data_IF_738821239333
#
_entry.id   IF_738821239333
#
_cell.length_a   1.000
_cell.length_b   1.000
_cell.length_c   1.000
_cell.angle_alpha   90.00
_cell.angle_beta   90.00
_cell.angle_gamma   90.00
#
_symmetry.space_group_name_H-M   'P 1'
#
loop_
_entity.id
_entity.type
_entity.pdbx_description
1 polymer ?
#
# COMPACT_ATOMS: atom_id res chain seq x y z
N UNK A 1 -3.38 17.63 26.10
CA UNK A 1 -2.97 16.69 25.67
C UNK A 1 -4.17 15.67 26.36
N UNK A 2 -4.84 15.32 25.27
CA UNK A 2 -6.16 14.47 25.52
C UNK A 2 -5.61 13.02 25.73
N UNK A 3 -6.32 12.26 26.50
CA UNK A 3 -5.49 10.70 27.27
C UNK A 3 -7.27 10.01 25.80
N UNK A 4 -7.16 8.79 25.63
CA UNK A 4 -7.40 8.30 24.61
C UNK A 4 -8.01 6.84 25.52
N UNK A 5 -9.05 6.34 25.48
CA UNK A 5 -9.83 5.51 26.04
C UNK A 5 -9.64 4.05 25.68
N UNK A 6 -9.17 3.04 26.07
CA UNK A 6 -9.57 1.67 25.34
C UNK A 6 -10.02 0.23 26.26
N UNK A 7 -10.86 0.10 25.49
CA UNK A 7 -11.41 -1.11 25.88
C UNK A 7 -10.91 -2.41 26.23
N UNK A 8 -10.45 -3.24 26.90
CA UNK A 8 -9.88 -4.40 26.79
C UNK A 8 -11.24 -5.77 26.48
N UNK A 9 -10.83 -6.06 25.21
CA UNK A 9 -11.55 -7.64 25.23
C UNK A 9 -11.94 -8.74 25.69
N UNK A 10 -11.04 -8.76 26.95
CA UNK A 10 -11.08 -10.13 27.87
C UNK A 10 -11.95 -9.50 29.46
N UNK A 11 -11.19 -8.52 29.76
CA UNK A 11 -12.27 -7.96 30.92
C UNK A 11 -13.17 -6.94 30.89
N UNK A 12 -13.76 -6.15 29.37
CA UNK A 12 -14.35 -5.10 29.19
C UNK A 12 -14.13 -3.90 29.65
N UNK A 13 -13.03 -3.77 30.97
CA UNK A 13 -12.74 -2.46 31.44
C UNK A 13 -12.41 -1.73 30.32
N UNK A 14 -13.07 -0.34 30.69
CA UNK A 14 -12.25 0.83 29.61
C UNK A 14 -11.11 1.70 30.62
N UNK A 15 -9.92 1.20 29.63
CA UNK A 15 -8.36 1.98 30.54
C UNK A 15 -8.49 3.57 29.73
N UNK A 16 -7.13 4.63 30.69
CA UNK A 16 -6.90 5.79 29.72
C UNK A 16 -5.54 5.28 29.13
N UNK A 17 -5.17 5.86 28.30
CA UNK A 17 -3.44 5.89 27.77
C UNK A 17 -3.41 7.68 27.46
N UNK A 18 -2.49 7.99 27.52
CA UNK A 18 -1.71 9.29 27.24
C UNK A 18 -0.83 8.67 26.23
N UNK A 19 -0.98 9.49 24.58
CA UNK A 19 -0.29 9.12 23.65
C UNK A 19 1.04 9.33 23.87
N UNK A 20 2.00 8.43 23.13
CA UNK A 20 3.47 9.34 23.62
C UNK A 20 3.85 10.39 22.25
N UNK A 21 4.67 11.42 23.03
CA UNK A 21 4.88 12.75 22.14
C UNK A 21 6.70 12.17 22.30
N UNK A 22 6.82 11.92 21.02
CA UNK A 22 8.16 11.53 20.29
C UNK A 22 8.41 12.99 19.16
N UNK A 23 10.39 13.59 19.55
CA UNK A 23 10.66 14.21 19.19
C UNK A 23 11.29 14.19 17.47
N UNK A 24 10.54 14.66 16.64
CA UNK A 24 11.28 14.83 15.57
C UNK A 24 12.27 15.00 15.55
N UNK A 25 13.08 14.68 14.25
CA UNK A 25 14.56 15.56 13.91
C UNK A 25 13.98 17.32 13.43
N UNK A 26 13.02 17.19 12.93
CA UNK A 26 12.68 19.06 12.82
C UNK A 26 12.10 19.59 13.97
N UNK A 27 12.28 19.04 15.32
CA UNK A 27 11.81 19.89 16.19
C UNK A 27 10.47 19.52 16.39
N UNK A 28 9.44 19.28 15.54
CA UNK A 28 7.91 19.30 16.39
C UNK A 28 7.86 18.12 16.55
N UNK A 29 7.04 17.73 18.00
CA UNK A 29 6.37 16.49 18.41
C UNK A 29 5.40 15.77 17.44
N UNK A 30 5.86 14.88 17.35
CA UNK A 30 5.28 13.56 16.72
C UNK A 30 4.29 12.98 17.62
N UNK A 31 2.78 13.10 17.73
CA UNK A 31 1.63 12.56 18.51
C UNK A 31 0.90 11.28 17.63
N UNK A 32 1.12 10.25 18.08
CA UNK A 32 0.61 9.23 17.50
C UNK A 32 -1.02 9.32 17.55
N UNK A 33 -2.05 8.83 16.03
CA UNK A 33 -3.38 8.98 16.33
C UNK A 33 -3.57 7.77 16.55
N UNK A 34 -3.80 7.72 18.28
CA UNK A 34 -4.87 6.74 18.88
C UNK A 34 -6.14 6.77 18.65
N UNK A 35 -6.63 5.72 18.19
CA UNK A 35 -8.28 5.49 17.85
C UNK A 35 -8.94 5.71 19.25
N UNK A 36 -9.60 6.68 19.89
CA UNK A 36 -10.47 6.72 20.55
C UNK A 36 -11.44 5.61 21.48
N UNK A 37 -11.59 5.20 22.21
CA UNK A 37 -12.74 4.25 22.63
C UNK A 37 -12.82 2.81 22.02
N UNK A 38 -11.25 2.57 20.92
CA UNK A 38 -11.15 1.71 20.87
C UNK A 38 -11.24 0.09 20.99
N UNK A 39 -11.40 -0.95 20.39
CA UNK A 39 -10.72 -2.04 21.30
C UNK A 39 -9.70 -2.39 21.15
N UNK A 40 -8.66 -2.50 21.79
CA UNK A 40 -7.26 -2.93 22.08
C UNK A 40 -7.30 -4.57 21.54
N UNK A 41 -6.47 -4.52 20.53
CA UNK A 41 -5.28 -6.01 20.15
C UNK A 41 -5.12 -6.77 21.30
N UNK A 42 -4.65 -8.16 21.61
CA UNK A 42 -4.23 -8.88 22.68
C UNK A 42 -2.89 -9.16 21.84
N UNK A 43 -1.88 -8.92 22.81
CA UNK A 43 -0.50 -9.61 22.29
C UNK A 43 0.05 -11.09 22.74
N UNK A 44 -0.46 -11.78 22.47
CA UNK A 44 0.00 -13.09 22.43
C UNK A 44 1.67 -13.57 22.29
N UNK A 45 1.97 -12.88 20.80
CA UNK A 45 2.57 -13.10 20.05
C UNK A 45 3.46 -11.58 19.78
N UNK A 46 4.97 -12.12 20.51
CA UNK A 46 6.19 -11.16 19.81
C UNK A 46 6.96 -11.13 18.86
N UNK A 47 6.41 -10.19 17.66
CA UNK A 47 7.60 -10.42 16.55
C UNK A 47 8.20 -9.26 16.28
N UNK A 48 9.49 -9.15 15.74
CA UNK A 48 10.38 -7.74 15.53
C UNK A 48 9.78 -7.20 14.43
N UNK A 49 8.56 -7.39 13.75
CA UNK A 49 7.97 -6.76 12.43
C UNK A 49 6.82 -6.09 12.70
N UNK A 50 5.73 -6.60 13.69
CA UNK A 50 4.77 -5.41 14.24
C UNK A 50 4.74 -4.83 15.18
N UNK A 51 6.38 -4.74 15.82
CA UNK A 51 6.65 -3.67 16.82
C UNK A 51 6.78 -2.55 16.57
N UNK A 52 7.15 -2.38 15.56
CA UNK A 52 7.09 -0.64 14.78
C UNK A 52 6.03 -0.37 14.03
N UNK A 53 5.60 1.46 13.55
CA UNK A 53 4.99 1.62 13.40
C UNK A 53 5.73 2.82 12.38
N UNK A 54 5.17 3.13 11.23
CA UNK A 54 5.81 3.98 10.26
C UNK A 54 5.09 5.45 10.62
N UNK A 55 5.75 6.42 11.07
CA UNK A 55 4.76 7.44 11.44
C UNK A 55 5.41 8.98 10.95
N UNK A 56 4.75 9.73 9.98
CA UNK A 56 5.14 11.01 9.46
C UNK A 56 4.83 12.03 10.04
N UNK A 57 5.70 12.95 10.28
CA UNK A 57 5.63 13.81 11.13
C UNK A 57 4.95 14.87 9.92
N UNK A 58 4.12 15.61 10.43
CA UNK A 58 3.17 16.22 9.90
C UNK A 58 3.42 17.87 9.16
N UNK A 59 4.75 18.59 10.57
CA UNK A 59 5.61 19.42 9.56
C UNK A 59 6.73 19.20 8.75
N UNK A 60 7.82 18.28 8.85
CA UNK A 60 8.27 18.06 7.66
C UNK A 60 8.48 16.64 6.86
N UNK A 61 7.18 16.30 7.33
CA UNK A 61 6.98 14.94 6.31
C UNK A 61 7.94 13.80 6.18
N UNK A 62 9.01 13.93 7.03
CA UNK A 62 9.83 12.65 7.16
C UNK A 62 9.23 11.51 7.90
N UNK A 63 9.00 10.58 7.69
CA UNK A 63 8.34 9.13 7.96
C UNK A 63 9.58 8.53 9.19
N UNK A 64 9.15 8.16 10.12
CA UNK A 64 9.98 7.83 10.93
C UNK A 64 9.43 6.30 12.18
N UNK A 65 10.46 5.45 12.27
CA UNK A 65 9.65 4.17 12.94
C UNK A 65 9.52 4.55 14.25
N UNK A 66 8.72 3.92 15.15
CA UNK A 66 8.33 4.29 16.12
C UNK A 66 7.83 2.99 17.02
N UNK A 67 7.80 2.54 18.35
CA UNK A 67 7.19 1.44 18.55
C UNK A 67 6.19 1.84 18.92
N UNK A 68 5.10 0.51 18.56
CA UNK A 68 4.14 0.33 18.66
C UNK A 68 3.35 0.47 20.22
N UNK A 69 1.80 1.65 20.40
CA UNK A 69 1.92 1.89 22.10
C UNK A 69 1.23 0.70 22.28
N UNK A 70 1.63 0.14 23.63
CA UNK A 70 0.97 -1.02 24.22
C UNK A 70 0.42 -0.18 25.30
N UNK A 71 -0.60 -0.84 26.11
CA UNK A 71 -1.75 -1.11 27.21
C UNK A 71 -1.63 -2.29 27.90
N UNK A 72 -0.97 -1.90 29.21
CA UNK A 72 -0.98 -2.83 29.95
C UNK A 72 -2.46 -2.87 31.21
N UNK A 73 -3.50 -3.96 30.39
CA UNK A 73 -4.73 -3.99 31.68
C UNK A 73 -4.42 -4.49 32.91
N UNK A 74 -5.21 -4.04 33.87
CA UNK A 74 -5.15 -4.58 35.40
C UNK A 74 -5.39 -6.22 35.21
N UNK A 75 -6.20 -6.79 34.54
CA UNK A 75 -6.30 -8.13 34.19
C UNK A 75 -5.35 -8.88 34.03
N UNK A 76 -4.14 -8.08 33.63
CA UNK A 76 -3.01 -9.10 33.24
C UNK A 76 -2.63 -9.16 31.40
N UNK A 77 -3.77 -8.66 30.82
CA UNK A 77 -4.03 -8.64 29.19
C UNK A 77 -3.02 -7.33 28.87
N UNK A 78 -1.72 -7.71 27.74
CA UNK A 78 -1.06 -6.60 26.93
C UNK A 78 -1.86 -6.20 26.17
N UNK A 79 -2.29 -5.30 25.69
CA UNK A 79 -3.05 -4.57 24.59
C UNK A 79 -2.35 -4.08 23.31
N UNK A 80 -2.50 -3.92 22.08
CA UNK A 80 -1.88 -2.98 21.27
C UNK A 80 -2.86 -1.78 21.11
N UNK A 81 -2.47 -0.82 20.63
CA UNK A 81 -3.34 0.19 20.41
C UNK A 81 -3.41 0.33 19.00
N UNK A 82 -4.91 0.67 18.85
CA UNK A 82 -5.02 1.39 17.15
C UNK A 82 -4.44 2.69 17.09
N UNK A 83 -3.94 2.91 15.77
CA UNK A 83 -3.56 4.21 15.57
C UNK A 83 -3.86 4.44 13.54
N UNK A 84 -4.65 5.37 14.21
CA UNK A 84 -5.62 5.99 12.61
C UNK A 84 -4.37 6.08 11.44
N UNK A 85 -4.92 5.26 10.44
CA UNK A 85 -3.20 5.15 9.22
C UNK A 85 -2.23 4.63 9.55
N UNK A 86 -2.74 3.92 10.47
CA UNK A 86 -1.22 2.92 11.07
C UNK A 86 -0.96 1.56 10.62
N UNK A 87 -1.35 1.38 9.28
CA UNK A 87 -2.09 -0.15 8.55
C UNK A 87 0.03 -0.44 9.20
N UNK A 88 -0.24 -2.11 9.93
CA UNK A 88 0.56 -3.02 9.62
C UNK A 88 1.53 -2.53 8.21
N UNK A 89 2.94 -3.10 8.26
CA UNK A 89 4.18 -2.84 7.28
C UNK A 89 3.49 -4.10 6.20
N UNK A 90 2.56 -3.74 5.87
CA UNK A 90 1.97 -4.44 4.23
C UNK A 90 0.69 -3.90 3.59
N UNK A 91 -0.37 -3.02 4.54
CA UNK A 91 -1.62 -2.42 4.21
C UNK A 91 -0.68 -0.99 3.97
N UNK A 92 -1.39 -0.68 2.53
CA UNK A 92 -1.08 0.51 1.69
C UNK A 92 -2.40 1.04 2.03
N UNK A 93 -2.42 2.30 2.92
CA UNK A 93 -3.42 2.99 3.78
C UNK A 93 -4.16 3.66 2.80
N UNK A 94 -4.93 3.18 1.91
CA UNK A 94 -6.38 3.55 1.28
C UNK A 94 -7.13 4.67 1.72
N UNK A 95 -6.64 5.96 2.13
CA UNK A 95 -7.09 7.03 2.75
C UNK A 95 -6.41 7.85 2.00
N UNK A 96 -6.49 8.46 0.68
CA UNK A 96 -5.99 10.15 0.77
C UNK A 96 -7.55 10.58 -0.20
N UNK A 97 -7.30 11.68 -0.22
CA UNK A 97 -8.83 12.13 -1.06
C UNK A 97 -8.98 12.10 -2.68
N UNK A 98 -10.42 11.60 -2.89
CA UNK A 98 -10.22 11.61 -3.84
C UNK A 98 -10.36 12.84 -4.90
N UNK A 99 -9.48 13.00 -5.50
CA UNK A 99 -9.18 13.93 -6.76
C UNK A 99 -7.88 14.33 -7.08
N UNK A 100 -7.17 14.47 -5.95
CA UNK A 100 -5.64 14.72 -6.08
C UNK A 100 -4.54 14.00 -6.61
N UNK A 101 -4.55 13.65 -8.00
CA UNK A 101 -2.75 13.29 -8.36
C UNK A 101 -1.62 13.53 -7.76
N UNK A 102 -1.23 12.51 -6.99
CA UNK A 102 -0.11 12.79 -6.30
C UNK A 102 1.42 12.85 -7.25
N UNK A 103 2.23 13.82 -7.34
CA UNK A 103 3.41 13.49 -8.03
C UNK A 103 3.95 11.71 -7.95
N UNK A 104 4.63 11.55 -9.08
CA UNK A 104 5.24 10.13 -8.41
C UNK A 104 6.64 10.43 -8.48
N UNK A 105 7.63 10.63 -7.13
CA UNK A 105 9.03 10.43 -7.17
C UNK A 105 9.77 9.72 -6.37
N UNK A 106 8.80 8.33 -6.39
CA UNK A 106 9.77 6.93 -5.38
C UNK A 106 8.85 5.80 -6.42
N UNK A 107 8.99 4.55 -5.76
CA UNK A 107 8.75 3.59 -6.34
C UNK A 107 7.20 3.19 -5.38
N UNK A 108 7.32 3.63 -4.10
CA UNK A 108 6.16 3.64 -3.42
C UNK A 108 4.97 4.43 -4.04
N UNK A 109 5.29 5.48 -4.57
CA UNK A 109 4.18 6.87 -5.62
C UNK A 109 3.57 5.82 -6.50
N UNK A 110 4.50 5.04 -7.48
CA UNK A 110 4.46 4.54 -9.09
C UNK A 110 3.47 3.39 -8.18
N UNK A 111 3.77 2.50 -6.87
CA UNK A 111 2.23 1.52 -6.63
C UNK A 111 1.39 2.09 -5.91
N UNK A 112 1.75 2.88 -5.55
CA UNK A 112 0.30 4.17 -4.97
C UNK A 112 -1.01 4.10 -5.87
N UNK A 113 -0.04 5.06 -7.58
CA UNK A 113 -0.70 5.28 -8.26
C UNK A 113 -1.11 3.97 -8.99
N UNK A 114 -0.76 2.62 -9.39
CA UNK A 114 -0.93 2.33 -9.85
C UNK A 114 -2.25 0.70 -9.08
N UNK A 115 -2.12 0.80 -8.00
CA UNK A 115 -3.14 0.69 -7.10
C UNK A 115 -4.57 1.98 -7.09
N UNK A 116 -4.74 3.05 -6.84
CA UNK A 116 -5.72 4.07 -6.83
C UNK A 116 -6.04 3.83 -8.91
N UNK A 117 -5.47 3.53 -9.44
CA UNK A 117 -5.71 3.68 -10.96
C UNK A 117 -6.87 2.38 -10.73
N UNK A 118 -6.58 1.10 -10.47
CA UNK A 118 -7.38 -0.22 -10.13
C UNK A 118 -8.47 -0.13 -9.46
N UNK A 119 -8.19 0.47 -8.62
CA UNK A 119 -10.07 1.28 -7.57
C UNK A 119 -10.82 1.75 -8.06
N UNK A 120 -9.96 2.66 -9.00
CA UNK A 120 -11.07 3.37 -9.95
C UNK A 120 -11.83 2.54 -10.93
N UNK A 121 -11.56 1.73 -11.12
CA UNK A 121 -11.21 0.82 -12.38
C UNK A 121 -12.54 -0.62 -11.64
N UNK A 122 -12.63 -0.49 -10.06
CA UNK A 122 -13.83 -1.42 -9.47
C UNK A 122 -13.02 -2.67 -9.11
N UNK A 123 -11.58 -2.89 -8.99
CA UNK A 123 -11.16 -3.94 -8.46
C UNK A 123 -11.02 -3.86 -6.79
N UNK A 124 -11.41 -4.08 -6.06
CA UNK A 124 -11.41 -3.90 -4.58
C UNK A 124 -9.96 -5.00 -4.06
N UNK A 125 -10.09 -5.14 -2.80
CA UNK A 125 -9.04 -6.19 -1.92
C UNK A 125 -7.28 -6.04 -2.20
N UNK A 126 -6.69 -4.89 -3.14
CA UNK A 126 -5.14 -4.58 -3.99
C UNK A 126 -4.53 -5.00 -2.92
N UNK A 127 -3.52 -6.00 -2.93
CA UNK A 127 -2.45 -6.18 -2.24
C UNK A 127 -1.20 -6.83 -2.40
N UNK A 128 -0.40 -6.61 -1.81
CA UNK A 128 0.72 -7.33 -2.48
C UNK A 128 0.81 -8.65 -3.29
N UNK A 129 1.37 -9.19 -3.89
CA UNK A 129 0.89 -10.88 -4.52
C UNK A 129 2.12 -11.36 -4.02
N UNK A 130 1.63 -12.87 -3.18
CA UNK A 130 2.62 -13.40 -2.47
C UNK A 130 4.12 -13.83 -2.86
N UNK A 131 4.20 -14.21 -3.97
CA UNK A 131 4.89 -14.42 -5.05
C UNK A 131 5.94 -13.29 -5.62
N UNK A 132 7.30 -13.09 -5.66
CA UNK A 132 7.81 -11.74 -6.35
C UNK A 132 7.82 -11.99 -7.87
N UNK A 133 7.64 -10.74 -8.01
CA UNK A 133 7.77 -10.53 -9.53
C UNK A 133 9.60 -10.47 -9.86
N UNK A 134 9.58 -11.13 -11.20
CA UNK A 134 11.26 -11.24 -11.27
C UNK A 134 11.84 -9.85 -11.54
N UNK A 135 11.18 -9.21 -11.78
CA UNK A 135 11.54 -7.63 -11.61
C UNK A 135 10.01 -6.89 -11.45
N UNK A 136 10.34 -5.58 -10.71
CA UNK A 136 9.64 -4.74 -10.52
C UNK A 136 8.16 -5.33 -8.90
N UNK A 137 7.20 -4.91 -8.98
CA UNK A 137 6.67 -4.83 -7.73
C UNK A 137 5.13 -5.61 -8.24
N UNK A 138 4.33 -6.55 -7.61
CA UNK A 138 3.66 -7.38 -8.27
C UNK A 138 1.78 -7.01 -7.28
N UNK A 139 1.40 -7.00 -7.86
CA UNK A 139 -0.37 -6.78 -7.12
C UNK A 139 -1.00 -7.52 -7.73
N UNK A 140 -1.91 -7.66 -6.83
CA UNK A 140 -2.79 -8.94 -6.72
C UNK A 140 -4.47 -8.14 -5.90
N UNK A 141 -5.42 -8.70 -7.20
CA UNK A 141 -6.64 -8.32 -6.38
C UNK A 141 -7.78 -9.50 -7.15
N UNK A 142 -8.77 -10.03 -6.61
CA UNK A 142 -10.14 -10.74 -7.17
C UNK A 142 -9.86 -10.48 -8.44
N UNK A 143 -9.43 -11.81 -9.40
CA UNK A 143 -8.94 -11.99 -10.60
C UNK A 143 -8.11 -11.22 -11.89
N UNK A 144 -7.40 -10.46 -10.93
CA UNK A 144 -6.29 -9.54 -11.68
C UNK A 144 -4.93 -9.76 -11.02
N UNK A 145 -3.94 -9.83 -11.74
CA UNK A 145 -2.39 -9.68 -11.53
C UNK A 145 -2.21 -8.52 -12.40
N UNK A 146 -1.54 -7.88 -11.38
CA UNK A 146 -0.79 -6.59 -11.86
C UNK A 146 0.60 -6.30 -11.40
N UNK A 147 1.39 -6.16 -12.50
CA UNK A 147 2.76 -6.09 -12.15
C UNK A 147 3.39 -4.28 -12.77
N UNK A 148 3.95 -3.95 -11.65
CA UNK A 148 4.34 -2.52 -11.48
C UNK A 148 5.77 -2.40 -12.00
N UNK A 149 6.65 -1.72 -13.23
CA UNK A 149 7.53 -1.66 -12.97
C UNK A 149 7.90 0.29 -12.47
N UNK A 150 8.57 0.10 -11.12
CA UNK A 150 8.35 1.78 -10.76
C UNK A 150 9.42 2.28 -11.46
N UNK A 151 10.26 1.93 -11.59
CA UNK A 151 12.05 2.75 -12.03
C UNK A 151 11.99 3.18 -13.78
N UNK A 152 12.62 3.94 -14.01
CA UNK A 152 12.58 4.13 -16.03
C UNK A 152 13.22 3.04 -16.81
N UNK A 153 13.08 2.27 -15.85
CA UNK A 153 13.48 0.84 -16.75
C UNK A 153 12.57 0.42 -17.73
N UNK A 154 12.73 0.33 -18.95
CA UNK A 154 11.86 -0.32 -19.96
C UNK A 154 11.26 -1.35 -19.86
N UNK A 155 10.12 -1.55 -19.93
CA UNK A 155 9.41 -3.04 -20.62
C UNK A 155 10.21 -3.81 -21.32
N UNK A 156 10.55 -5.33 -21.18
CA UNK A 156 11.04 -5.92 -22.33
C UNK A 156 9.95 -6.99 -22.54
N UNK A 157 10.13 -7.84 -23.88
CA UNK A 157 9.26 -9.02 -23.92
C UNK A 157 9.04 -9.99 -22.94
N UNK A 158 10.28 -10.39 -22.14
CA UNK A 158 10.40 -11.10 -20.94
C UNK A 158 9.26 -10.81 -19.58
N UNK A 159 9.45 -9.26 -19.57
CA UNK A 159 8.48 -8.99 -18.57
C UNK A 159 7.08 -9.10 -19.31
N UNK A 160 6.84 -8.92 -20.02
CA UNK A 160 5.78 -9.17 -20.58
C UNK A 160 5.07 -10.37 -20.44
N UNK A 161 5.64 -10.87 -21.15
CA UNK A 161 5.14 -12.75 -20.79
C UNK A 161 5.55 -13.25 -19.49
N UNK A 162 6.28 -12.70 -18.91
CA UNK A 162 6.38 -13.29 -17.37
C UNK A 162 5.00 -13.23 -16.54
N UNK A 163 4.62 -11.69 -16.87
CA UNK A 163 3.36 -11.46 -16.47
C UNK A 163 2.24 -12.24 -16.50
N UNK A 164 1.76 -12.26 -18.49
CA UNK A 164 1.22 -13.09 -18.68
C UNK A 164 1.15 -14.42 -18.34
N UNK A 165 2.28 -14.80 -18.58
CA UNK A 165 2.37 -16.59 -17.88
C UNK A 165 1.72 -17.00 -16.39
N UNK A 166 2.28 -15.57 -15.35
CA UNK A 166 1.94 -15.77 -14.03
C UNK A 166 0.45 -15.77 -14.15
N UNK A 167 -0.52 -14.14 -14.30
CA UNK A 167 -1.67 -14.29 -14.61
C UNK A 167 -2.64 -15.37 -14.86
N UNK A 168 -2.06 -16.33 -16.03
CA UNK A 168 -2.35 -17.15 -16.81
C UNK A 168 -2.56 -18.52 -15.54
N UNK A 169 -1.59 -18.88 -15.03
CA UNK A 169 -1.28 -19.64 -13.46
C UNK A 169 -2.35 -19.43 -12.52
N UNK A 170 -2.21 -18.41 -12.62
CA UNK A 170 -2.72 -17.94 -10.93
C UNK A 170 -4.72 -17.66 -11.50
N UNK A 171 -4.95 -18.09 -12.69
CA UNK A 171 -6.46 -17.99 -13.54
C UNK A 171 -6.72 -16.22 -13.09
N UNK A 172 -5.97 -15.34 -13.50
CA UNK A 172 -6.38 -14.24 -13.56
C UNK A 172 -6.39 -13.10 -15.03
N UNK A 173 -6.65 -12.41 -14.49
CA UNK A 173 -6.42 -11.43 -15.64
C UNK A 173 -4.69 -9.92 -15.52
N UNK A 174 -3.68 -10.37 -16.49
CA UNK A 174 -3.15 -9.62 -16.22
C UNK A 174 -3.29 -8.04 -16.51
N UNK A 175 -1.73 -7.37 -15.87
CA UNK A 175 -2.15 -5.55 -16.25
C UNK A 175 -0.72 -5.28 -15.67
N UNK A 176 -0.09 -4.09 -17.09
CA UNK A 176 1.49 -3.74 -16.57
C UNK A 176 0.86 -2.40 -16.56
N UNK A 177 1.77 -1.72 -15.56
CA UNK A 177 2.28 -0.56 -15.19
C UNK A 177 3.72 0.31 -15.33
N UNK A 178 4.06 0.77 -15.91
CA UNK A 178 5.28 1.48 -16.21
C UNK A 178 5.92 3.04 -16.29
N UNK A 179 7.17 3.49 -15.96
CA UNK A 179 7.53 4.88 -16.28
C UNK A 179 8.40 4.70 -16.91
N UNK A 180 8.92 3.80 -17.56
CA UNK A 180 9.90 3.93 -18.43
C UNK A 180 9.03 3.39 -19.55
N UNK A 181 8.24 2.99 -20.03
CA UNK A 181 7.45 2.23 -21.42
C UNK A 181 7.50 0.84 -21.52
N UNK A 182 6.87 0.51 -22.22
CA UNK A 182 7.74 -0.73 -23.11
C UNK A 182 8.71 -0.39 -24.20
N UNK A 183 9.69 -1.72 -24.08
CA UNK A 183 10.33 -1.49 -25.81
C UNK A 183 9.38 -1.68 -26.66
N UNK A 184 9.86 -1.54 -27.87
CA UNK A 184 9.11 -1.57 -29.46
C UNK A 184 8.55 -3.13 -29.36
N UNK A 185 9.44 -4.04 -29.12
CA UNK A 185 8.88 -5.56 -29.13
C UNK A 185 8.39 -6.26 -28.23
N UNK A 186 8.32 -5.34 -27.28
CA UNK A 186 7.56 -5.75 -25.81
C UNK A 186 5.99 -5.09 -25.61
N UNK A 187 5.88 -4.46 -26.84
CA UNK A 187 4.96 -3.20 -27.36
C UNK A 187 4.08 -4.09 -28.13
N UNK A 188 4.60 -4.89 -28.69
CA UNK A 188 4.02 -5.79 -30.01
C UNK A 188 3.82 -6.95 -29.16
N UNK A 189 4.43 -7.64 -28.41
CA UNK A 189 4.23 -8.77 -27.71
C UNK A 189 3.04 -8.66 -26.70
N UNK A 190 2.96 -7.69 -26.20
CA UNK A 190 1.65 -7.28 -25.10
C UNK A 190 0.49 -6.99 -26.11
N UNK A 191 0.36 -6.55 -27.07
CA UNK A 191 -0.47 -6.36 -28.20
C UNK A 191 -1.00 -7.73 -28.68
N UNK A 192 -0.36 -9.05 -29.12
CA UNK A 192 -0.11 -10.02 -29.50
C UNK A 192 -0.94 -10.82 -28.43
N UNK A 193 -0.65 -10.84 -26.95
CA UNK A 193 -1.27 -11.53 -25.77
C UNK A 193 -1.96 -10.87 -25.08
N UNK A 194 -2.60 -9.75 -25.81
CA UNK A 194 -3.57 -8.90 -25.12
C UNK A 194 -3.53 -8.52 -23.68
N UNK A 195 -2.18 -8.26 -23.16
CA UNK A 195 -2.26 -7.65 -21.63
C UNK A 195 -2.07 -6.01 -21.59
N UNK A 196 -2.77 -5.76 -20.76
CA UNK A 196 -3.27 -4.05 -21.05
C UNK A 196 -1.66 -3.36 -20.25
N UNK A 197 -1.04 -2.98 -21.11
CA UNK A 197 -0.30 -1.44 -20.19
C UNK A 197 -0.95 -0.24 -20.38
N UNK A 198 -0.11 0.52 -18.99
CA UNK A 198 -0.10 1.55 -18.54
C UNK A 198 1.01 2.07 -18.06
N UNK A 199 1.16 3.63 -18.87
CA UNK A 199 2.13 4.32 -18.35
C UNK A 199 1.48 5.23 -17.04
N UNK A 200 2.78 4.89 -16.17
CA UNK A 200 2.97 6.52 -15.20
C UNK A 200 3.91 7.57 -15.11
N UNK A 201 2.57 8.14 -15.16
CA UNK A 201 3.41 9.61 -15.47
C UNK A 201 3.92 10.00 -14.37
N UNK A 202 4.86 11.18 -14.16
CA UNK A 202 5.37 11.94 -12.83
C UNK A 202 4.53 12.28 -12.27
N UNK A 203 3.34 13.43 -13.01
CA UNK A 203 2.37 13.69 -12.38
C UNK A 203 1.42 12.95 -11.32
N UNK A 204 1.38 11.41 -11.52
CA UNK A 204 0.37 10.85 -10.83
C UNK A 204 -0.50 10.36 -12.10
N UNK A 205 -0.83 10.73 -13.20
CA UNK A 205 -1.56 10.57 -14.18
C UNK A 205 -1.09 8.81 -14.73
N UNK A 206 -2.27 8.05 -15.14
CA UNK A 206 -2.05 6.62 -15.49
C UNK A 206 -2.75 6.73 -17.10
N UNK A 207 -2.30 6.71 -17.94
CA UNK A 207 -2.36 6.45 -19.43
C UNK A 207 -2.16 5.30 -20.20
N UNK A 208 -3.35 4.50 -20.97
CA UNK A 208 -3.15 3.99 -21.67
C UNK A 208 -1.91 4.01 -22.71
N UNK A 209 -1.25 2.42 -22.50
CA UNK A 209 -0.09 2.65 -24.00
C UNK A 209 -0.67 1.40 -25.14
N UNK A 210 -1.48 0.73 -25.03
CA UNK A 210 -2.56 -0.19 -25.53
C UNK A 210 -4.28 -0.53 -25.62
N UNK A 211 -4.28 -0.75 -26.95
CA UNK A 211 -6.25 -0.94 -26.53
C UNK A 211 -6.62 -2.09 -25.61
N UNK A 212 -5.58 -2.70 -25.46
CA UNK A 212 -6.12 -3.88 -24.40
C UNK A 212 -6.33 -2.80 -22.92
N UNK A 213 -5.28 -1.82 -23.07
CA UNK A 213 -5.33 -0.53 -21.74
C UNK A 213 -7.12 0.30 -21.91
N UNK A 214 -6.69 0.44 -23.12
CA UNK A 214 -8.24 1.61 -23.52
C UNK A 214 -9.68 0.49 -22.95
N UNK A 215 -9.60 -0.48 -23.65
CA UNK A 215 -11.18 -1.61 -23.31
C UNK A 215 -10.70 -1.59 -21.58
N UNK A 216 -9.67 -2.07 -21.09
CA UNK A 216 -9.48 -2.17 -19.55
C UNK A 216 -10.07 -0.72 -18.85
N UNK A 217 -9.94 0.37 -19.68
CA UNK A 217 -9.80 1.85 -18.68
C UNK A 217 -11.58 2.28 -19.08
N UNK A 218 -12.38 1.63 -20.23
CA UNK A 218 -13.89 2.21 -20.60
C UNK A 218 -15.07 1.03 -19.47
N UNK A 219 -14.62 0.25 -19.00
CA UNK A 219 -15.20 -1.22 -18.06
C UNK A 219 -15.59 -0.86 -16.99
#
# INVERSE_FOLDING_TARGET
MASVAVTCPVCRRVGSHLPPELPCACGVPVVLPLVDGGMGEPVERRDWGEEWLAVRCVACARTTRWPRPEYGCPCGTLLRLAVDGGGAPGAVPLARQPGTLAPIRSARDAVTAAALHLGRLGHGEIHRAAQPAPAGVALAARGLLAHVEPSRRRLTVRDVECLWLAALAAGADPVGFTRGGPEPEAAESAARLGVPLFALEATGLVRPLNEAAERLGHA
#
